data_IF_005953270376
#
_entry.id   IF_005953270376
#
_cell.length_a   1.000
_cell.length_b   1.000
_cell.length_c   1.000
_cell.angle_alpha   90.00
_cell.angle_beta   90.00
_cell.angle_gamma   90.00
#
_symmetry.space_group_name_H-M   'P 1'
#
loop_
_entity.id
_entity.type
_entity.pdbx_description
1 polymer ?
#
# COMPACT_ATOMS: atom_id res chain seq x y z
N UNK A 1 9.44 -13.74 -45.90
CA UNK A 1 8.19 -13.64 -45.11
C UNK A 1 8.01 -14.30 -43.80
N UNK A 2 8.22 -14.11 -43.16
CA UNK A 2 7.75 -14.79 -41.60
C UNK A 2 6.27 -14.07 -41.16
N UNK A 3 5.61 -15.23 -41.09
CA UNK A 3 4.45 -15.45 -40.85
C UNK A 3 4.12 -14.85 -39.55
N UNK A 4 3.49 -13.61 -38.93
CA UNK A 4 3.32 -12.40 -38.11
C UNK A 4 1.93 -12.81 -37.75
N UNK A 5 1.41 -14.33 -37.46
CA UNK A 5 -0.19 -14.78 -36.97
C UNK A 5 -0.06 -14.87 -35.87
N UNK A 6 0.87 -16.27 -35.58
CA UNK A 6 0.90 -16.87 -34.00
C UNK A 6 1.42 -16.33 -33.36
N UNK A 7 0.16 -15.37 -32.61
CA UNK A 7 0.66 -15.07 -30.96
C UNK A 7 0.44 -16.58 -30.33
N UNK A 8 2.03 -16.68 -29.31
CA UNK A 8 2.00 -17.73 -28.74
C UNK A 8 1.03 -17.90 -27.69
N UNK A 9 0.42 -19.23 -27.92
CA UNK A 9 -0.75 -19.40 -26.94
C UNK A 9 -0.35 -19.05 -25.61
N UNK A 10 0.55 -19.15 -25.20
CA UNK A 10 1.40 -17.91 -24.08
C UNK A 10 0.60 -16.94 -23.66
N UNK A 11 0.94 -15.99 -24.71
CA UNK A 11 -0.01 -14.63 -24.57
C UNK A 11 -1.06 -14.44 -24.54
N UNK A 12 -1.73 -15.82 -25.03
CA UNK A 12 -3.66 -15.61 -25.01
C UNK A 12 -4.31 -15.76 -23.90
N UNK A 13 -2.97 -16.97 -23.12
CA UNK A 13 -3.61 -17.29 -21.29
C UNK A 13 -3.02 -16.01 -20.75
N UNK A 14 -1.98 -15.28 -20.84
CA UNK A 14 -1.65 -13.99 -19.91
C UNK A 14 -2.68 -13.19 -20.46
N UNK A 15 -3.08 -12.65 -21.34
CA UNK A 15 -4.39 -11.80 -21.43
C UNK A 15 -5.65 -12.10 -20.81
N UNK A 16 -5.65 -13.74 -21.23
CA UNK A 16 -7.19 -13.83 -19.92
C UNK A 16 -6.57 -13.43 -18.66
N UNK A 17 -5.43 -13.77 -17.85
CA UNK A 17 -4.97 -13.76 -16.52
C UNK A 17 -4.78 -12.38 -16.02
N UNK A 18 -4.18 -11.51 -16.97
CA UNK A 18 -4.62 -9.83 -16.72
C UNK A 18 -5.72 -9.68 -16.36
N UNK A 19 -7.09 -9.60 -17.79
CA UNK A 19 -8.61 -9.47 -17.09
C UNK A 19 -8.66 -10.07 -16.17
N UNK A 20 -8.34 -10.92 -15.63
CA UNK A 20 -8.86 -12.06 -14.31
C UNK A 20 -8.47 -11.09 -12.88
N UNK A 21 -7.28 -10.96 -13.26
CA UNK A 21 -5.88 -10.03 -12.08
C UNK A 21 -6.68 -8.49 -12.16
N UNK A 22 -6.97 -7.85 -13.07
CA UNK A 22 -7.44 -6.16 -13.21
C UNK A 22 -8.77 -6.17 -12.86
N UNK A 23 -9.53 -7.14 -12.85
CA UNK A 23 -11.39 -7.70 -12.05
C UNK A 23 -11.00 -7.58 -10.75
N UNK A 24 -9.93 -8.63 -10.58
CA UNK A 24 -9.76 -8.66 -8.65
C UNK A 24 -9.19 -7.66 -8.21
N UNK A 25 -8.30 -6.75 -9.03
CA UNK A 25 -7.43 -5.53 -8.54
C UNK A 25 -8.86 -4.84 -8.09
N UNK A 26 -9.82 -4.13 -9.22
CA UNK A 26 -10.81 -3.45 -9.05
C UNK A 26 -11.57 -3.47 -7.87
N UNK A 27 -12.51 -4.56 -8.29
CA UNK A 27 -13.16 -5.55 -7.36
C UNK A 27 -12.70 -5.67 -5.80
N UNK A 28 -11.95 -6.44 -5.84
CA UNK A 28 -11.23 -7.13 -4.31
C UNK A 28 -10.98 -5.80 -3.70
N UNK A 29 -9.28 -5.27 -4.42
CA UNK A 29 -8.88 -4.57 -3.91
C UNK A 29 -9.75 -2.88 -3.41
N UNK A 30 -10.66 -2.63 -3.46
CA UNK A 30 -11.68 -1.91 -3.25
C UNK A 30 -11.83 -1.73 -1.92
N UNK A 31 -11.81 -3.09 -1.17
CA UNK A 31 -11.82 -3.05 0.32
C UNK A 31 -11.26 -2.41 0.98
N UNK A 32 -9.39 -2.10 0.36
CA UNK A 32 -8.40 -1.24 0.94
C UNK A 32 -8.37 0.18 1.42
N UNK A 33 -9.01 1.30 0.24
CA UNK A 33 -9.50 2.39 0.28
C UNK A 33 -10.67 2.49 1.26
N UNK A 34 -11.87 1.60 1.45
CA UNK A 34 -12.59 1.66 2.20
C UNK A 34 -12.60 1.50 3.69
N UNK A 35 -11.75 0.29 3.56
CA UNK A 35 -11.48 0.28 5.04
C UNK A 35 -10.22 1.12 5.55
N UNK A 36 -9.38 1.77 4.85
CA UNK A 36 -8.58 3.07 5.09
C UNK A 36 -9.47 4.61 5.14
N UNK A 37 -10.41 4.28 5.01
CA UNK A 37 -11.63 5.42 5.10
C UNK A 37 -12.12 5.01 6.58
N UNK A 38 -12.69 4.25 7.04
CA UNK A 38 -13.52 4.10 7.93
C UNK A 38 -12.61 3.21 8.80
N UNK A 39 -11.58 2.79 8.85
CA UNK A 39 -10.99 1.90 10.15
C UNK A 39 -10.50 2.81 11.11
N UNK A 40 -10.01 4.04 11.27
CA UNK A 40 -9.12 5.27 11.86
C UNK A 40 -10.78 5.70 12.70
N UNK A 41 -11.85 5.60 12.08
CA UNK A 41 -13.30 6.35 12.51
C UNK A 41 -13.88 5.24 13.45
N UNK A 42 -13.85 4.18 13.29
CA UNK A 42 -14.14 2.86 13.39
C UNK A 42 -14.12 2.44 15.03
N UNK A 43 -12.30 2.82 14.56
CA UNK A 43 -11.67 2.91 16.27
C UNK A 43 -11.76 4.19 17.18
N UNK A 44 -11.99 5.30 16.65
CA UNK A 44 -12.39 6.46 17.34
C UNK A 44 -13.57 5.82 18.00
N UNK A 45 -14.63 5.93 17.25
CA UNK A 45 -16.36 5.04 18.30
C UNK A 45 -15.94 4.56 19.26
N UNK A 46 -14.71 3.64 19.37
CA UNK A 46 -14.90 2.75 20.39
C UNK A 46 -14.21 2.54 21.28
N UNK A 47 -13.16 4.01 21.02
CA UNK A 47 -12.25 3.79 22.38
C UNK A 47 -12.52 5.46 22.66
N UNK A 48 -13.11 6.53 22.13
CA UNK A 48 -12.79 7.90 23.05
C UNK A 48 -13.90 7.92 24.17
N UNK A 49 -12.81 8.76 24.77
CA UNK A 49 -13.88 8.89 26.73
C UNK A 49 -13.02 7.66 26.92
N UNK A 50 -12.02 7.08 26.60
CA UNK A 50 -11.34 5.59 27.49
C UNK A 50 -10.19 5.68 27.31
N UNK A 51 -9.26 5.62 28.64
CA UNK A 51 -7.83 5.71 27.99
C UNK A 51 -6.52 5.03 27.14
N UNK A 52 -7.38 4.24 26.32
CA UNK A 52 -6.74 4.17 25.09
C UNK A 52 -7.23 4.82 23.59
N UNK A 53 -7.57 6.24 23.93
CA UNK A 53 -8.26 6.96 22.89
C UNK A 53 -6.90 7.34 21.93
N UNK A 54 -5.86 7.29 22.31
CA UNK A 54 -4.54 7.25 21.48
C UNK A 54 -4.38 5.81 20.10
N UNK A 55 -5.00 4.84 20.49
CA UNK A 55 -5.09 3.50 19.30
C UNK A 55 -6.68 3.83 18.61
N UNK A 56 -7.27 4.76 18.93
CA UNK A 56 -8.25 4.98 17.43
C UNK A 56 -7.70 3.89 15.87
N UNK A 57 -6.69 4.51 15.71
CA UNK A 57 -5.71 3.74 14.08
C UNK A 57 -5.36 2.74 14.43
N UNK A 58 -5.44 1.99 15.55
CA UNK A 58 -4.84 0.95 15.46
C UNK A 58 -5.41 -0.41 15.15
N UNK A 59 -6.74 -0.36 14.25
CA UNK A 59 -7.16 -1.34 13.62
C UNK A 59 -6.47 -0.87 12.16
N UNK A 60 -6.23 -0.29 11.90
CA UNK A 60 -5.73 0.00 10.17
C UNK A 60 -3.93 -0.60 10.37
N UNK A 61 -3.23 -0.08 11.47
CA UNK A 61 -1.67 -0.49 12.05
C UNK A 61 -2.03 -1.98 11.89
N UNK A 62 -2.58 -2.98 12.75
CA UNK A 62 -3.10 -4.08 12.48
C UNK A 62 -2.89 -4.62 10.74
N UNK A 63 -3.33 -4.10 9.96
CA UNK A 63 -3.34 -4.45 8.56
C UNK A 63 -2.38 -4.45 8.26
N UNK A 64 -1.95 -3.52 8.19
CA UNK A 64 -0.89 -3.30 8.16
C UNK A 64 0.59 -4.12 8.89
N UNK A 65 0.36 -4.37 9.74
CA UNK A 65 1.43 -5.26 10.21
C UNK A 65 0.91 -7.11 10.09
N UNK A 66 -0.21 -7.35 9.84
CA UNK A 66 -0.74 -8.30 9.16
C UNK A 66 0.00 -8.84 7.67
N UNK A 67 -0.12 -7.60 7.12
CA UNK A 67 0.51 -7.68 5.77
C UNK A 67 2.06 -8.17 5.85
N UNK A 68 2.33 -6.87 6.97
CA UNK A 68 3.89 -7.72 6.97
C UNK A 68 4.70 -8.84 7.82
N UNK A 69 3.59 -9.39 8.20
CA UNK A 69 4.12 -10.31 8.85
C UNK A 69 3.50 -11.77 7.91
N UNK A 70 2.56 -11.31 6.73
CA UNK A 70 2.41 -12.73 6.00
C UNK A 70 3.04 -12.96 5.11
N UNK A 71 3.89 -11.75 4.62
CA UNK A 71 4.80 -12.02 3.19
C UNK A 71 6.07 -13.04 2.94
N UNK A 72 6.70 -12.97 4.23
CA UNK A 72 7.55 -13.98 4.28
C UNK A 72 7.11 -15.40 4.07
N UNK A 73 5.92 -16.05 4.70
CA UNK A 73 5.48 -17.37 4.44
C UNK A 73 4.41 -17.70 3.21
N UNK A 74 3.90 -16.29 2.64
CA UNK A 74 2.74 -16.19 1.89
C UNK A 74 3.68 -16.71 0.75
N UNK A 75 4.62 -15.76 0.43
CA UNK A 75 5.61 -16.58 -1.05
C UNK A 75 5.80 -17.73 -0.91
N UNK A 76 6.42 -18.11 -0.49
CA UNK A 76 7.11 -19.90 -0.49
C UNK A 76 5.51 -20.87 -0.48
N UNK A 77 4.36 -20.46 0.28
CA UNK A 77 3.10 -21.22 0.38
C UNK A 77 2.70 -21.17 -1.41
N UNK A 78 2.69 -19.44 -1.87
CA UNK A 78 2.30 -19.38 -3.52
C UNK A 78 3.43 -20.14 -4.47
N UNK A 79 4.36 -20.44 -4.30
CA UNK A 79 5.58 -21.12 -5.00
C UNK A 79 5.17 -22.80 -4.79
N UNK A 80 5.04 -23.19 -3.83
CA UNK A 80 4.73 -24.52 -3.19
C UNK A 80 3.05 -24.78 -3.97
N UNK A 81 2.01 -24.50 -3.81
CA UNK A 81 0.24 -24.44 -4.02
C UNK A 81 0.14 -23.94 -4.91
N UNK A 82 0.89 -22.78 -5.41
CA UNK A 82 0.45 -22.05 -6.79
C UNK A 82 -0.01 -20.73 -6.08
N UNK A 83 0.12 -19.49 -6.85
CA UNK A 83 -0.57 -18.14 -7.03
C UNK A 83 -2.20 -18.54 -6.77
N UNK A 84 -3.05 -19.08 -7.82
CA UNK A 84 -4.58 -19.64 -7.24
C UNK A 84 -4.70 -19.14 -5.87
N UNK A 85 -4.19 -20.40 -5.23
CA UNK A 85 -4.24 -21.19 -4.16
C UNK A 85 -4.09 -19.72 -2.80
N UNK A 86 -3.00 -19.07 -2.94
CA UNK A 86 -2.54 -17.81 -2.00
C UNK A 86 -3.31 -16.73 -1.84
N UNK A 87 -4.20 -16.34 -3.69
CA UNK A 87 -4.84 -15.20 -3.46
C UNK A 87 -6.25 -15.68 -3.16
N UNK A 88 -6.64 -17.19 -2.96
CA UNK A 88 -7.97 -17.50 -2.69
C UNK A 88 -7.88 -17.89 -0.99
N UNK A 89 -6.48 -17.91 -0.33
CA UNK A 89 -6.71 -17.71 0.85
C UNK A 89 -6.51 -16.54 1.61
N UNK A 90 -5.54 -15.71 0.96
CA UNK A 90 -6.22 -13.97 0.94
C UNK A 90 -7.21 -13.65 0.92
N UNK A 91 -8.15 -13.31 0.03
CA UNK A 91 -9.54 -13.30 0.03
C UNK A 91 -10.07 -13.68 1.22
N UNK A 92 -10.49 -15.08 1.43
CA UNK A 92 -10.94 -15.39 2.45
C UNK A 92 -10.70 -15.17 3.95
N UNK A 93 -9.01 -15.25 3.72
CA UNK A 93 -8.73 -14.34 5.52
C UNK A 93 -9.28 -13.29 5.75
N UNK A 94 -9.27 -12.08 4.45
CA UNK A 94 -10.16 -11.14 4.37
C UNK A 94 -11.99 -11.11 4.74
N UNK A 95 -12.10 -12.40 4.18
CA UNK A 95 -13.48 -12.25 4.51
C UNK A 95 -13.93 -12.34 6.12
N UNK A 96 -13.12 -13.49 6.67
CA UNK A 96 -13.06 -13.58 7.98
C UNK A 96 -12.83 -13.01 9.00
N UNK A 97 -11.22 -12.21 8.36
CA UNK A 97 -11.14 -10.73 8.97
C UNK A 97 -12.41 -9.70 9.30
N UNK A 98 -13.16 -9.54 8.15
CA UNK A 98 -13.96 -8.55 8.21
C UNK A 98 -15.33 -8.90 9.20
N UNK A 99 -16.13 -10.15 8.84
CA UNK A 99 -16.65 -10.95 10.00
C UNK A 99 -16.33 -10.55 11.12
N UNK A 100 -15.14 -11.00 11.70
CA UNK A 100 -14.29 -10.42 12.87
C UNK A 100 -14.72 -9.76 13.56
N UNK A 101 -13.91 -8.72 12.64
CA UNK A 101 -14.43 -6.98 13.06
C UNK A 101 -15.75 -6.19 12.78
N UNK A 102 -16.98 -6.98 12.11
CA UNK A 102 -18.03 -6.76 12.44
C UNK A 102 -18.83 -7.34 13.62
N UNK A 103 -18.52 -8.43 14.19
CA UNK A 103 -18.62 -8.72 15.24
C UNK A 103 -18.56 -8.37 16.20
N UNK A 104 -16.64 -7.46 16.57
CA UNK A 104 -16.72 -6.40 17.57
C UNK A 104 -17.38 -5.05 17.27
N UNK A 105 -17.63 -4.69 16.54
CA UNK A 105 -18.47 -3.33 15.71
C UNK A 105 -19.96 -3.48 16.81
N UNK A 106 -20.41 -4.75 16.57
CA UNK A 106 -21.61 -5.24 16.84
C UNK A 106 -21.68 -5.56 18.68
N UNK A 107 -20.74 -6.13 18.84
CA UNK A 107 -20.85 -6.45 20.13
C UNK A 107 -20.09 -5.01 21.48
N UNK A 108 -19.50 -4.13 20.40
CA UNK A 108 -18.58 -3.01 21.14
C UNK A 108 -16.95 -3.92 21.90
N UNK A 109 -16.34 -4.60 21.03
CA UNK A 109 -15.18 -5.33 21.37
C UNK A 109 -14.35 -4.18 20.69
N UNK A 110 -13.53 -3.90 21.07
CA UNK A 110 -12.40 -3.76 19.97
C UNK A 110 -11.45 -4.56 19.86
N UNK A 111 -11.00 -5.35 20.92
CA UNK A 111 -10.09 -6.54 21.04
C UNK A 111 -10.63 -7.18 19.57
N UNK A 112 -12.09 -7.28 19.52
CA UNK A 112 -12.51 -8.19 18.48
C UNK A 112 -12.42 -7.47 16.77
N UNK A 113 -12.46 -6.36 17.06
CA UNK A 113 -11.83 -5.19 15.85
C UNK A 113 -10.79 -5.23 15.30
N UNK A 114 -9.58 -5.53 16.48
CA UNK A 114 -8.25 -5.60 15.81
C UNK A 114 -7.49 -6.91 15.77
N UNK A 115 -8.34 -8.10 15.73
CA UNK A 115 -8.22 -9.52 15.76
C UNK A 115 -8.54 -9.44 14.36
N UNK A 116 -9.74 -8.98 13.93
CA UNK A 116 -10.11 -8.80 12.47
C UNK A 116 -9.46 -8.02 11.39
N UNK A 117 -8.60 -7.13 11.71
CA UNK A 117 -8.24 -6.04 11.44
C UNK A 117 -6.41 -6.77 10.71
N UNK A 118 -6.02 -7.72 11.65
CA UNK A 118 -4.70 -8.38 11.29
C UNK A 118 -5.13 -9.05 10.54
N UNK A 119 -6.37 -10.43 10.29
CA UNK A 119 -6.92 -11.12 9.08
C UNK A 119 -6.71 -10.13 8.05
N UNK A 120 -8.09 -9.14 8.23
CA UNK A 120 -7.58 -8.46 6.83
C UNK A 120 -6.18 -7.68 5.98
N UNK A 121 -5.22 -7.98 6.56
CA UNK A 121 -3.97 -7.78 6.47
C UNK A 121 -3.44 -8.83 5.37
N UNK A 122 -3.65 -9.88 5.85
CA UNK A 122 -3.30 -11.08 5.30
C UNK A 122 -3.90 -10.61 3.69
N UNK A 123 -5.07 -10.56 3.44
CA UNK A 123 -5.30 -10.20 2.01
C UNK A 123 -4.42 -8.92 1.21
N UNK A 124 -3.82 -7.95 2.11
CA UNK A 124 -3.30 -7.00 1.59
C UNK A 124 -1.97 -7.44 0.77
N UNK A 125 -1.23 -8.20 1.77
CA UNK A 125 -0.05 -9.09 1.02
C UNK A 125 -0.40 -9.61 0.01
N UNK A 126 -1.52 -10.42 -0.01
CA UNK A 126 -1.90 -11.22 -1.26
C UNK A 126 -1.69 -10.66 -2.77
N UNK A 127 -2.52 -9.36 -2.36
CA UNK A 127 -2.83 -8.48 -3.46
C UNK A 127 -2.26 -7.70 -4.08
N UNK A 128 -0.92 -7.74 -3.31
CA UNK A 128 0.54 -7.60 -3.70
C UNK A 128 1.45 -8.15 -4.70
N UNK A 129 0.81 -9.41 -4.66
CA UNK A 129 1.88 -10.47 -5.33
C UNK A 129 0.87 -10.31 -7.34
N UNK A 130 -0.18 -9.99 -6.93
CA UNK A 130 -0.84 -9.28 -8.44
C UNK A 130 -0.26 -9.29 -9.31
N UNK A 131 0.61 -8.30 -9.28
CA UNK A 131 1.28 -7.69 -10.59
C UNK A 131 2.20 -8.56 -11.08
N UNK A 132 2.76 -9.59 -10.14
CA UNK A 132 3.88 -10.47 -10.44
C UNK A 132 2.85 -11.62 -11.25
N UNK A 133 2.15 -12.29 -10.54
CA UNK A 133 1.25 -13.36 -11.02
C UNK A 133 0.63 -13.23 -13.06
N UNK A 134 0.51 -11.73 -13.03
CA UNK A 134 -0.01 -11.02 -14.24
C UNK A 134 1.47 -11.35 -15.57
N UNK A 135 2.49 -11.40 -14.72
CA UNK A 135 3.74 -11.86 -15.19
C UNK A 135 4.28 -13.34 -15.88
N UNK A 136 3.73 -14.17 -14.93
CA UNK A 136 4.10 -15.58 -14.76
C UNK A 136 4.12 -16.19 -16.12
N UNK A 137 3.16 -15.73 -17.13
CA UNK A 137 3.08 -16.86 -18.50
C UNK A 137 3.08 -15.57 -19.49
N UNK A 138 3.47 -14.38 -18.85
CA UNK A 138 3.37 -13.34 -20.35
C UNK A 138 5.09 -13.24 -21.02
N UNK A 139 5.11 -13.30 -22.51
CA UNK A 139 6.17 -12.98 -22.66
C UNK A 139 7.18 -11.95 -22.68
N UNK A 140 8.18 -11.66 -22.76
CA UNK A 140 8.91 -10.70 -22.41
C UNK A 140 8.62 -9.03 -22.42
N UNK A 141 8.27 -8.97 -23.99
CA UNK A 141 7.02 -8.12 -24.72
C UNK A 141 6.33 -7.42 -23.92
N UNK A 142 5.34 -8.32 -23.52
CA UNK A 142 4.22 -8.41 -22.90
C UNK A 142 4.17 -8.33 -21.41
N UNK A 143 4.95 -8.42 -20.62
CA UNK A 143 5.15 -8.42 -19.01
C UNK A 143 5.22 -6.65 -18.78
N UNK A 144 5.65 -6.05 -19.21
CA UNK A 144 5.43 -4.68 -18.86
C UNK A 144 3.95 -4.09 -18.87
N UNK A 145 3.40 -4.32 -20.15
CA UNK A 145 2.07 -4.01 -20.20
C UNK A 145 0.85 -4.38 -19.67
N UNK A 146 1.37 -5.98 -18.76
CA UNK A 146 0.40 -6.95 -17.70
C UNK A 146 0.46 -5.97 -16.86
N UNK A 147 1.46 -5.45 -16.48
CA UNK A 147 1.62 -4.92 -14.85
C UNK A 147 0.70 -3.38 -14.45
N UNK A 148 1.37 -2.86 -15.66
CA UNK A 148 0.40 -1.76 -16.48
C UNK A 148 -1.52 -1.94 -15.87
N UNK A 149 -1.49 -2.67 -16.54
CA UNK A 149 -3.13 -2.94 -16.33
C UNK A 149 -3.55 -3.63 -15.25
N UNK A 150 -3.36 -4.38 -14.54
CA UNK A 150 -3.16 -4.78 -13.39
C UNK A 150 -2.90 -3.56 -11.97
N UNK A 151 -2.16 -2.66 -12.45
CA UNK A 151 -2.15 -1.72 -11.73
C UNK A 151 -3.32 -0.05 -12.11
N UNK A 152 -3.59 -0.10 -13.41
CA UNK A 152 -4.81 0.07 -13.88
C UNK A 152 -6.40 -0.03 -12.89
N UNK A 153 -6.63 -1.25 -12.92
CA UNK A 153 -7.21 -1.87 -11.57
C UNK A 153 -7.88 -0.74 -10.95
N UNK A 154 -6.40 -0.74 -9.97
CA UNK A 154 -6.09 0.01 -8.70
C UNK A 154 -7.01 1.50 -8.75
N UNK A 155 -6.92 1.84 -9.87
CA UNK A 155 -7.91 3.23 -10.08
C UNK A 155 -9.29 3.01 -9.76
N UNK A 156 -9.94 1.88 -10.59
CA UNK A 156 -11.25 1.51 -10.53
C UNK A 156 -11.62 1.31 -8.98
N UNK A 157 -10.29 0.35 -8.31
CA UNK A 157 -10.55 0.25 -6.71
C UNK A 157 -10.46 1.43 -6.19
N UNK A 158 -10.16 2.34 -6.65
CA UNK A 158 -9.93 3.74 -5.59
C UNK A 158 -11.31 4.18 -5.79
N UNK A 159 -12.04 4.29 -6.68
CA UNK A 159 -13.19 5.03 -6.86
C UNK A 159 -14.33 3.57 -6.04
N UNK A 160 -14.45 2.86 -6.21
CA UNK A 160 -15.72 1.85 -6.06
C UNK A 160 -15.34 1.54 -4.95
N UNK A 161 -14.40 1.60 -3.62
CA UNK A 161 -14.11 1.50 -2.66
C UNK A 161 -15.01 2.52 -1.47
N UNK A 162 -14.38 3.84 -1.73
CA UNK A 162 -15.01 4.93 -0.89
C UNK A 162 -16.48 5.41 -1.23
N UNK A 163 -16.95 4.92 -2.61
CA UNK A 163 -17.92 5.24 -3.05
C UNK A 163 -19.44 4.23 -2.20
N UNK A 164 -18.62 2.51 -2.96
CA UNK A 164 -18.98 1.83 -1.61
C UNK A 164 -19.52 2.17 -0.33
N UNK A 165 -18.39 2.64 0.38
CA UNK A 165 -18.82 3.04 1.74
C UNK A 165 -19.48 4.03 2.09
N UNK A 166 -20.05 5.02 1.05
CA UNK A 166 -21.32 6.24 1.11
C UNK A 166 -22.14 5.39 1.66
N UNK A 167 -22.51 4.31 0.67
CA UNK A 167 -23.79 3.55 0.38
C UNK A 167 -23.85 2.99 1.71
N UNK A 168 -22.93 1.76 2.23
CA UNK A 168 -23.45 1.23 3.53
C UNK A 168 -22.66 1.12 4.50
N UNK A 169 -22.03 2.27 4.89
CA UNK A 169 -21.22 2.91 6.39
C UNK A 169 -22.65 2.67 7.33
N UNK A 170 -23.98 4.05 6.53
CA UNK A 170 -24.35 4.32 7.81
C UNK A 170 -25.72 3.32 7.62
N UNK A 171 -25.53 2.28 6.72
CA UNK A 171 -27.02 1.44 6.37
C UNK A 171 -27.72 0.77 8.03
N UNK A 172 -26.72 0.28 8.74
CA UNK A 172 -27.45 -0.25 9.93
C UNK A 172 -26.96 1.06 11.39
N UNK A 173 -28.01 0.41 12.11
CA UNK A 173 -27.92 0.57 13.45
C UNK A 173 -26.28 0.85 14.00
N UNK A 174 -25.72 -0.26 14.01
CA UNK A 174 -24.49 0.11 14.38
C UNK A 174 -23.58 0.51 13.20
N UNK A 175 -23.19 1.44 13.67
CA UNK A 175 -22.51 2.72 12.26
C UNK A 175 -20.71 1.72 11.66
N UNK A 176 -20.48 1.47 10.67
CA UNK A 176 -19.58 0.85 9.76
C UNK A 176 -19.44 -0.71 9.92
N UNK A 177 -21.12 -1.08 10.23
CA UNK A 177 -20.89 -2.27 10.55
C UNK A 177 -21.21 -2.88 8.52
N UNK A 178 -21.94 -1.93 8.40
CA UNK A 178 -22.33 -2.26 6.52
C UNK A 178 -21.38 -2.42 5.97
N UNK A 179 -19.91 -1.39 5.82
CA UNK A 179 -18.72 -1.52 5.42
C UNK A 179 -18.04 -2.96 5.87
N UNK A 180 -17.79 -3.77 6.81
CA UNK A 180 -17.38 -4.50 6.96
C UNK A 180 -17.85 -5.46 6.60
N UNK A 181 -19.49 -5.27 6.47
CA UNK A 181 -20.35 -6.60 6.20
C UNK A 181 -19.97 -6.32 4.33
N UNK A 182 -19.98 -5.44 3.39
CA UNK A 182 -19.23 -5.02 2.08
C UNK A 182 -18.21 -5.94 2.05
N UNK A 183 -17.32 -5.72 2.65
CA UNK A 183 -15.85 -6.22 2.76
C UNK A 183 -15.85 -7.79 2.84
N UNK A 184 -16.74 -8.51 3.60
CA UNK A 184 -16.74 -10.30 3.54
C UNK A 184 -17.71 -10.11 2.14
N UNK A 185 -18.28 -9.59 1.87
CA UNK A 185 -19.43 -9.85 0.45
C UNK A 185 -18.32 -9.89 -0.95
N UNK A 186 -17.54 -8.49 -1.40
CA UNK A 186 -16.70 -8.34 -1.97
C UNK A 186 -15.56 -9.84 -1.28
N UNK A 187 -15.27 -9.96 -0.95
CA UNK A 187 -13.93 -11.42 -0.38
C UNK A 187 -14.83 -12.55 -1.19
N UNK A 188 -15.51 -12.58 -0.73
CA UNK A 188 -16.21 -13.86 -1.01
C UNK A 188 -16.93 -14.34 -2.34
N UNK A 189 -17.39 -13.49 -2.98
CA UNK A 189 -18.24 -13.43 -4.14
C UNK A 189 -16.60 -13.13 -5.52
N UNK A 190 -15.82 -12.08 -4.86
CA UNK A 190 -14.81 -12.09 -5.49
C UNK A 190 -13.85 -12.58 -6.10
N UNK A 191 -13.75 -13.81 -4.59
CA UNK A 191 -13.03 -14.72 -4.67
C UNK A 191 -12.78 -15.88 -5.72
N UNK A 192 -13.99 -15.81 -6.34
CA UNK A 192 -14.45 -16.54 -7.17
C UNK A 192 -13.56 -16.58 -8.62
N UNK A 193 -13.59 -15.00 -8.59
CA UNK A 193 -12.84 -14.71 -10.30
C UNK A 193 -10.96 -15.70 -10.22
N UNK A 194 -10.92 -15.73 -9.03
CA UNK A 194 -9.74 -16.68 -8.75
C UNK A 194 -9.75 -17.78 -9.83
N UNK A 195 -11.23 -19.03 -9.94
CA UNK A 195 -11.21 -19.52 -10.67
C UNK A 195 -11.29 -19.86 -11.92
N UNK A 196 -11.48 -18.34 -12.71
CA UNK A 196 -10.54 -18.11 -14.12
C UNK A 196 -9.29 -17.99 -14.41
N UNK A 197 -8.68 -17.85 -13.45
CA UNK A 197 -7.09 -17.81 -13.46
C UNK A 197 -6.64 -19.05 -14.03
N UNK A 198 -5.34 -19.39 -15.14
CA UNK A 198 -4.62 -20.52 -15.80
C UNK A 198 -3.36 -19.77 -15.45
N UNK A 199 -2.43 -20.32 -14.21
CA UNK A 199 -1.57 -20.50 -13.40
C UNK A 199 -0.67 -21.53 -13.62
N UNK A 200 0.59 -21.43 -13.76
CA UNK A 200 1.53 -22.75 -13.48
C UNK A 200 1.38 -23.51 -12.45
N UNK A 201 0.54 -24.86 -12.23
CA UNK A 201 0.67 -25.53 -10.43
C UNK A 201 2.02 -24.91 -9.79
N UNK A 202 2.33 -24.95 -8.71
CA UNK A 202 3.38 -24.54 -8.15
C UNK A 202 4.28 -25.73 -8.10
N UNK A 203 5.53 -25.06 -8.52
CA UNK A 203 6.66 -26.31 -8.72
C UNK A 203 6.94 -26.44 -7.65
N UNK A 204 6.77 -27.38 -6.66
CA UNK A 204 6.96 -28.28 -5.30
C UNK A 204 8.29 -28.61 -5.87
N UNK A 205 10.13 -28.04 -5.98
CA UNK A 205 11.19 -28.67 -5.60
C UNK A 205 11.71 -28.50 -6.90
N UNK A 206 12.17 -27.11 -8.03
CA UNK A 206 12.55 -26.95 -8.57
C UNK A 206 14.72 -27.06 -7.31
N UNK A 207 15.63 -27.49 -8.04
CA UNK A 207 16.44 -26.90 -6.81
C UNK A 207 17.18 -25.61 -7.53
N UNK A 208 17.26 -24.19 -6.29
CA UNK A 208 17.72 -23.78 -6.32
C UNK A 208 19.04 -23.62 -7.30
N UNK A 209 19.32 -23.21 -7.90
CA UNK A 209 20.43 -23.25 -9.15
C UNK A 209 21.60 -23.22 -8.45
N UNK A 210 22.08 -23.85 -7.85
CA UNK A 210 23.52 -23.71 -6.95
C UNK A 210 24.66 -23.34 -7.34
N UNK A 211 24.88 -23.01 -8.63
CA UNK A 211 25.73 -22.36 -9.64
C UNK A 211 25.82 -20.84 -9.36
N UNK A 212 24.31 -20.19 -8.54
CA UNK A 212 24.82 -18.74 -8.16
C UNK A 212 26.03 -18.55 -7.56
N UNK A 213 26.25 -17.33 -7.55
CA UNK A 213 27.50 -16.83 -6.64
C UNK A 213 26.41 -16.25 -5.21
N UNK A 214 27.51 -16.25 -4.38
CA UNK A 214 27.11 -15.79 -3.15
C UNK A 214 26.25 -14.66 -2.52
N UNK A 215 24.98 -14.63 -2.66
CA UNK A 215 24.62 -13.53 -2.37
C UNK A 215 25.14 -12.80 -1.20
N UNK A 216 25.06 -11.72 -1.66
CA UNK A 216 25.72 -10.52 -0.50
C UNK A 216 25.01 -10.52 1.00
N UNK A 217 25.76 -10.13 2.39
CA UNK A 217 24.77 -10.46 3.16
C UNK A 217 24.40 -9.04 3.81
N UNK A 218 23.42 -9.16 4.41
CA UNK A 218 22.41 -7.55 4.99
C UNK A 218 23.87 -6.53 5.76
N UNK A 219 24.77 -7.41 5.92
CA UNK A 219 25.43 -5.97 6.57
C UNK A 219 26.45 -5.74 5.20
N UNK A 220 26.74 -6.13 4.35
CA UNK A 220 27.52 -5.99 2.91
C UNK A 220 26.35 -4.84 2.13
N UNK A 221 25.26 -5.13 2.24
CA UNK A 221 24.32 -4.79 1.70
C UNK A 221 24.28 -2.65 2.12
N UNK A 222 24.02 -3.13 3.68
CA UNK A 222 23.76 -1.97 4.05
C UNK A 222 25.14 -0.98 4.19
N UNK A 223 26.44 -0.99 3.49
CA UNK A 223 27.64 -0.61 3.23
C UNK A 223 27.30 0.11 2.03
N UNK A 224 26.60 -0.43 1.00
CA UNK A 224 26.06 0.68 -0.61
C UNK A 224 24.94 1.22 0.18
N UNK A 225 25.70 2.91 -0.31
CA UNK A 225 25.04 4.23 -0.13
C UNK A 225 23.94 4.24 -0.77
N UNK A 226 23.99 3.18 -2.09
CA UNK A 226 22.43 3.07 -3.51
C UNK A 226 21.40 2.54 -2.66
N UNK A 227 21.78 1.41 -2.12
CA UNK A 227 21.07 0.91 -1.24
C UNK A 227 20.01 1.43 0.09
N UNK A 228 21.14 1.30 0.67
CA UNK A 228 20.57 2.71 2.40
C UNK A 228 19.62 3.39 1.86
N UNK A 229 20.21 4.81 0.62
CA UNK A 229 19.40 5.95 0.45
C UNK A 229 18.19 5.51 0.35
N UNK A 230 18.16 4.59 -0.72
CA UNK A 230 16.69 4.09 -1.36
C UNK A 230 16.00 2.96 -0.58
N UNK A 231 16.18 2.53 0.27
CA UNK A 231 15.50 2.13 1.79
C UNK A 231 14.90 3.24 2.19
N UNK A 232 15.71 4.03 3.07
CA UNK A 232 15.38 5.39 3.61
C UNK A 232 14.41 6.17 2.66
N UNK A 233 14.84 6.56 1.63
CA UNK A 233 13.38 7.08 1.02
C UNK A 233 12.51 6.60 0.57
N UNK A 234 12.33 5.33 0.39
CA UNK A 234 11.06 4.72 0.20
C UNK A 234 10.39 4.59 1.60
N UNK A 235 10.77 3.87 2.56
CA UNK A 235 10.45 4.45 3.97
C UNK A 235 10.06 5.26 4.46
N UNK A 236 10.54 6.36 4.22
CA UNK A 236 10.11 7.95 4.61
C UNK A 236 9.06 8.53 3.63
N UNK A 237 8.94 7.99 2.55
CA UNK A 237 7.88 8.29 1.48
C UNK A 237 6.75 7.58 1.80
N UNK A 238 6.52 6.04 1.89
CA UNK A 238 5.46 5.25 2.48
C UNK A 238 4.89 5.55 3.87
N UNK A 239 5.85 5.63 4.62
CA UNK A 239 5.61 5.97 5.83
C UNK A 239 4.92 7.52 6.40
N UNK A 240 5.43 8.20 6.16
CA UNK A 240 4.42 9.41 6.08
C UNK A 240 3.14 9.55 5.24
N UNK A 241 3.13 9.30 3.70
CA UNK A 241 1.87 8.92 2.93
C UNK A 241 1.01 8.05 4.39
N UNK A 242 1.22 7.08 4.89
CA UNK A 242 0.54 6.24 5.79
C UNK A 242 0.20 7.16 7.00
N UNK A 243 1.55 7.63 7.83
CA UNK A 243 0.55 8.99 8.84
C UNK A 243 -0.39 9.89 8.57
N UNK A 244 -0.33 10.51 7.32
CA UNK A 244 -1.04 11.50 6.80
C UNK A 244 -2.55 11.04 6.62
N UNK A 245 -2.49 9.98 5.78
CA UNK A 245 -3.85 9.28 4.90
C UNK A 245 -4.48 8.92 5.99
N UNK A 246 -3.80 8.05 7.07
CA UNK A 246 -4.55 7.76 8.30
C UNK A 246 -5.11 8.39 8.94
N UNK A 247 -4.87 9.65 9.41
CA UNK A 247 -5.43 10.41 9.99
C UNK A 247 -6.24 10.85 9.78
N UNK A 248 -6.56 11.59 8.29
CA UNK A 248 -7.20 12.30 7.36
C UNK A 248 -8.92 12.24 7.53
N UNK A 249 -9.31 10.55 7.89
CA UNK A 249 -10.82 10.71 8.29
C UNK A 249 -11.21 11.47 9.70
N UNK A 250 -9.99 11.02 10.47
CA UNK A 250 -10.47 11.63 11.23
C UNK A 250 -10.51 12.99 12.10
N UNK A 251 -9.53 13.91 10.67
CA UNK A 251 -9.40 14.63 10.83
C UNK A 251 -10.57 15.65 9.84
N UNK A 252 -10.62 15.26 9.12
CA UNK A 252 -12.01 15.45 8.34
C UNK A 252 -13.44 15.44 9.11
N UNK A 253 -13.66 14.79 9.40
CA UNK A 253 -14.34 14.59 10.41
C UNK A 253 -14.42 15.12 11.95
N UNK A 254 -13.35 14.97 12.57
CA UNK A 254 -13.28 16.15 13.57
C UNK A 254 -13.49 17.48 13.75
N UNK A 255 -13.12 18.19 12.17
CA UNK A 255 -13.57 19.09 11.94
C UNK A 255 -14.86 20.02 11.37
N UNK A 256 -15.75 18.97 11.29
CA UNK A 256 -17.18 18.64 11.12
C UNK A 256 -17.69 18.70 9.67
N UNK A 257 -16.76 17.62 8.79
CA UNK A 257 -17.61 17.62 7.37
C UNK A 257 -17.92 16.07 7.76
N UNK A 258 -18.54 15.48 6.78
CA UNK A 258 -19.40 14.56 7.15
C UNK A 258 -17.96 12.94 6.28
N UNK A 259 -18.31 12.00 6.78
CA UNK A 259 -18.36 10.67 6.25
C UNK A 259 -17.21 10.88 4.87
N UNK A 260 -18.54 10.73 3.74
CA UNK A 260 -18.59 11.11 2.40
C UNK A 260 -17.61 12.49 1.71
N UNK A 261 -17.30 13.32 2.72
CA UNK A 261 -16.65 13.92 2.03
C UNK A 261 -14.39 13.39 2.95
N UNK A 262 -14.70 12.72 3.61
CA UNK A 262 -13.61 12.09 4.22
C UNK A 262 -13.03 11.08 2.98
N UNK A 263 -14.18 9.95 2.44
CA UNK A 263 -14.18 9.12 1.57
C UNK A 263 -13.68 10.16 -0.10
N UNK A 264 -14.28 11.28 -0.05
CA UNK A 264 -14.09 11.79 -1.49
C UNK A 264 -12.67 12.28 -1.27
N UNK A 265 -11.96 12.42 -0.72
CA UNK A 265 -10.81 13.35 0.45
C UNK A 265 -9.46 12.35 -0.13
N UNK A 266 -10.54 10.77 0.18
CA UNK A 266 -9.05 9.74 0.15
C UNK A 266 -9.07 9.32 -1.11
N UNK A 267 -10.28 8.87 -1.62
CA UNK A 267 -10.66 8.69 -3.58
C UNK A 267 -9.57 9.63 -3.94
N UNK A 268 -9.56 10.84 -4.11
CA UNK A 268 -8.24 12.24 -4.78
C UNK A 268 -7.59 11.30 -4.69
N UNK A 269 -6.63 11.28 -3.31
CA UNK A 269 -5.52 10.47 -2.83
C UNK A 269 -4.79 9.80 -3.58
N UNK A 270 -5.74 8.63 -3.39
CA UNK A 270 -5.75 7.31 -3.92
C UNK A 270 -5.46 7.46 -5.68
N UNK A 271 -6.09 7.81 -6.18
CA UNK A 271 -5.98 8.54 -7.42
C UNK A 271 -4.55 9.09 -7.70
N UNK A 272 -3.96 9.90 -6.77
CA UNK A 272 -3.11 11.04 -7.13
C UNK A 272 -1.82 10.24 -6.59
N UNK A 273 -2.06 9.00 -6.23
CA UNK A 273 -1.07 7.72 -6.06
C UNK A 273 -0.45 6.98 -7.15
N UNK A 274 -2.00 6.65 -7.76
CA UNK A 274 -1.51 5.87 -9.07
C UNK A 274 -1.77 6.20 -10.31
N UNK A 275 -2.42 7.45 -10.57
CA UNK A 275 -2.44 7.78 -12.09
C UNK A 275 -0.58 8.31 -12.54
N UNK A 276 0.00 8.79 -11.72
CA UNK A 276 1.57 9.41 -11.88
C UNK A 276 2.31 8.71 -12.49
N UNK A 277 1.62 7.03 -11.83
CA UNK A 277 2.45 5.96 -12.12
C UNK A 277 2.66 5.50 -13.89
N UNK A 278 1.87 5.49 -14.59
CA UNK A 278 1.66 5.94 -16.26
C UNK A 278 3.04 6.43 -16.48
N UNK A 279 3.41 7.64 -15.74
CA UNK A 279 4.33 8.72 -16.97
C UNK A 279 5.70 8.77 -16.00
N UNK A 280 5.56 8.24 -14.42
CA UNK A 280 6.97 8.36 -13.60
C UNK A 280 7.96 7.41 -14.06
N UNK A 281 7.70 6.50 -14.63
CA UNK A 281 9.11 5.78 -15.34
C UNK A 281 9.83 6.77 -16.31
N UNK A 282 9.08 7.25 -17.67
CA UNK A 282 9.15 8.15 -18.33
C UNK A 282 10.17 9.17 -17.60
N UNK A 283 9.38 10.00 -16.75
CA UNK A 283 10.18 10.96 -15.96
C UNK A 283 11.71 10.47 -15.43
N UNK A 284 11.67 9.22 -14.90
CA UNK A 284 12.93 9.10 -14.44
C UNK A 284 14.01 8.16 -15.45
N UNK A 285 13.77 8.10 -16.33
CA UNK A 285 14.47 7.77 -17.48
C UNK A 285 14.90 8.77 -18.10
N UNK A 286 14.30 9.75 -18.28
CA UNK A 286 14.49 11.09 -18.97
C UNK A 286 15.57 11.90 -17.67
N UNK A 287 15.17 12.09 -16.39
CA UNK A 287 15.45 13.18 -15.66
C UNK A 287 16.58 12.56 -14.36
N UNK A 288 16.10 11.14 -14.62
CA UNK A 288 17.39 10.41 -13.73
C UNK A 288 16.25 10.04 -12.41
N UNK A 289 16.99 9.11 -11.63
CA UNK A 289 16.35 8.78 -10.35
C UNK A 289 16.29 9.41 -9.54
N UNK A 290 17.69 9.77 -8.88
CA UNK A 290 17.71 10.79 -7.84
C UNK A 290 16.88 12.14 -8.01
N UNK A 291 17.26 12.99 -9.26
CA UNK A 291 15.85 13.99 -9.49
C UNK A 291 14.27 14.10 -8.80
N UNK A 292 13.92 12.62 -9.73
CA UNK A 292 12.58 12.86 -9.82
C UNK A 292 12.46 12.07 -7.97
N UNK A 293 13.14 11.38 -7.04
CA UNK A 293 12.94 11.02 -5.69
C UNK A 293 13.10 12.84 -4.63
N UNK A 294 14.11 13.35 -5.22
CA UNK A 294 13.96 14.52 -5.08
C UNK A 294 12.61 15.55 -4.99
N UNK A 295 12.26 15.43 -5.94
CA UNK A 295 11.02 16.33 -6.81
C UNK A 295 9.84 15.41 -5.63
N UNK A 296 9.82 14.00 -5.24
CA UNK A 296 8.62 13.42 -4.24
C UNK A 296 8.97 13.84 -3.14
N UNK A 297 10.34 13.74 -2.31
CA UNK A 297 10.16 14.65 -0.91
C UNK A 297 10.06 16.41 -1.07
N UNK A 298 9.80 16.87 -1.94
CA UNK A 298 9.66 18.35 -1.70
C UNK A 298 8.04 18.78 -2.11
N UNK A 299 7.35 17.56 -2.81
CA UNK A 299 6.04 17.41 -2.99
C UNK A 299 5.47 16.73 -1.72
N UNK A 300 6.40 16.33 -1.26
CA UNK A 300 5.45 15.83 0.64
C UNK A 300 5.91 16.71 1.37
N UNK A 301 6.59 17.70 0.99
CA UNK A 301 6.68 18.79 2.47
C UNK A 301 5.57 19.65 2.02
N UNK A 302 5.25 20.39 0.34
CA UNK A 302 4.41 20.78 -0.23
C UNK A 302 2.99 20.38 0.64
N UNK A 303 2.96 19.01 0.38
CA UNK A 303 1.44 18.26 1.44
C UNK A 303 1.34 18.83 2.79
N UNK A 304 2.33 18.48 3.59
CA UNK A 304 2.35 18.81 4.90
C UNK A 304 2.30 20.10 5.19
N UNK A 305 3.27 21.64 4.31
CA UNK A 305 3.00 22.92 4.38
C UNK A 305 1.19 23.24 4.01
N UNK A 306 0.86 22.77 2.87
CA UNK A 306 -0.91 22.92 2.80
C UNK A 306 -1.64 22.60 3.89
N UNK A 307 -1.39 21.26 4.36
CA UNK A 307 -2.51 20.81 5.63
C UNK A 307 -1.80 21.86 6.70
N UNK A 308 -1.11 22.01 7.01
CA UNK A 308 -0.57 23.50 8.05
C UNK A 308 -1.07 24.76 7.74
N UNK A 309 -1.43 25.08 6.62
CA UNK A 309 -2.57 26.53 6.37
C UNK A 309 -3.91 26.41 6.34
N UNK A 310 -4.57 25.48 7.14
CA UNK A 310 -6.22 25.00 7.39
C UNK A 310 -6.73 23.97 7.39
N UNK A 311 -7.96 24.12 7.66
CA UNK A 311 -8.78 22.74 8.01
C UNK A 311 -9.71 22.92 7.18
N UNK A 312 -9.88 23.63 5.63
CA UNK A 312 -10.95 23.74 5.40
C UNK A 312 -11.02 22.16 4.00
N UNK A 313 -12.45 22.04 3.43
CA UNK A 313 -12.29 21.11 2.88
C UNK A 313 -11.39 20.94 1.26
N UNK A 314 -10.95 22.16 0.80
CA UNK A 314 -9.76 22.57 0.15
C UNK A 314 -8.36 22.05 0.54
N UNK A 315 -8.15 22.32 1.79
CA UNK A 315 -6.84 22.25 2.40
C UNK A 315 -6.61 20.38 2.26
N UNK A 316 -7.58 19.82 3.36
CA UNK A 316 -7.66 18.23 2.73
C UNK A 316 -7.15 17.92 1.56
N UNK A 317 -8.07 18.31 0.45
CA UNK A 317 -7.89 17.77 -0.91
C UNK A 317 -6.50 17.84 -1.47
N UNK A 318 -6.45 19.13 -1.17
CA UNK A 318 -4.73 19.41 -2.41
C UNK A 318 -3.91 18.73 -1.29
N UNK A 319 -3.85 19.17 0.15
CA UNK A 319 -2.76 18.16 0.69
C UNK A 319 -2.72 16.70 0.22
N UNK A 320 -3.87 15.77 0.68
CA UNK A 320 -4.44 14.70 0.22
C UNK A 320 -3.41 14.04 -1.09
N UNK A 321 -3.77 15.38 -2.57
CA UNK A 321 -3.74 14.83 -3.95
C UNK A 321 -1.98 15.16 -3.76
N UNK A 322 -1.16 16.12 -3.08
CA UNK A 322 -0.02 16.36 -3.01
C UNK A 322 0.82 15.28 -2.31
N UNK A 323 0.93 14.63 -1.12
CA UNK A 323 0.61 13.42 -0.48
C UNK A 323 0.71 12.31 -1.37
N UNK A 324 -0.34 11.73 -2.51
CA UNK A 324 -0.37 10.91 -3.55
C UNK A 324 0.52 10.80 -4.28
N UNK A 325 0.82 12.17 -4.60
CA UNK A 325 1.83 12.87 -6.03
C UNK A 325 3.12 12.35 -5.41
N UNK A 326 3.67 13.00 -4.06
CA UNK A 326 4.91 13.12 -3.67
C UNK A 326 5.23 11.85 -3.27
N UNK A 327 4.35 11.06 -2.81
CA UNK A 327 4.77 9.51 -2.41
C UNK A 327 4.80 8.60 -3.65
N UNK A 328 4.26 8.69 -4.59
CA UNK A 328 4.53 7.83 -5.99
C UNK A 328 5.91 8.08 -6.50
N UNK A 329 6.21 10.05 -6.39
CA UNK A 329 7.68 9.97 -6.86
C UNK A 329 8.61 9.47 -6.25
N UNK A 330 8.59 9.57 -4.75
CA UNK A 330 9.56 9.42 -4.31
C UNK A 330 10.05 7.67 -3.79
N UNK A 331 8.51 6.69 -3.56
CA UNK A 331 8.49 5.27 -3.27
C UNK A 331 8.59 4.45 -5.02
N UNK A 332 8.37 5.23 -6.12
CA UNK A 332 9.19 4.59 -7.37
C UNK A 332 10.47 4.99 -7.47
N UNK A 333 10.94 5.85 -7.24
CA UNK A 333 12.39 6.50 -7.23
C UNK A 333 13.15 5.36 -6.23
N UNK A 334 12.85 5.23 -5.07
CA UNK A 334 13.53 4.83 -4.38
C UNK A 334 13.58 3.17 -4.93
N UNK A 335 12.24 2.81 -4.83
CA UNK A 335 12.27 1.20 -5.46
C UNK A 335 13.38 0.79 -7.08
N UNK A 336 13.19 2.24 -7.64
CA UNK A 336 13.94 1.69 -9.07
C UNK A 336 15.68 1.76 -8.67
N UNK A 337 15.65 2.61 -7.82
CA UNK A 337 16.91 2.95 -7.12
C UNK A 337 17.68 1.49 -6.56
N UNK A 338 16.86 0.86 -5.98
CA UNK A 338 17.28 -0.82 -5.41
C UNK A 338 17.20 -1.48 -6.48
N UNK A 339 16.33 -1.33 -7.69
CA UNK A 339 16.66 -2.68 -8.39
C UNK A 339 17.96 -2.48 -9.52
N UNK A 340 18.35 -0.99 -9.25
CA UNK A 340 19.76 -1.20 -10.00
C UNK A 340 20.52 -1.11 -9.54
N UNK A 341 20.82 -1.56 -8.20
CA UNK A 341 21.69 -1.41 -7.09
C UNK A 341 22.41 -3.19 -6.46
N UNK A 342 21.44 -4.02 -6.99
CA UNK A 342 21.74 -5.38 -6.84
C UNK A 342 21.86 -6.65 -8.02
N UNK A 343 22.57 -7.57 -7.96
CA UNK A 343 22.21 -8.89 -8.91
C UNK A 343 21.29 -9.14 -8.58
N UNK A 344 20.86 -9.85 -10.18
CA UNK A 344 19.72 -10.38 -9.97
C UNK A 344 19.32 -11.57 -9.09
N UNK A 345 20.30 -12.52 -8.82
CA UNK A 345 20.47 -13.63 -7.48
C UNK A 345 20.18 -13.01 -6.47
N UNK A 346 20.61 -12.05 -6.07
CA UNK A 346 19.94 -11.26 -4.65
C UNK A 346 19.15 -10.25 -4.63
N UNK A 347 18.15 -10.55 -5.39
CA UNK A 347 16.92 -9.75 -5.68
C UNK A 347 15.63 -10.26 -4.41
N UNK A 348 15.78 -11.40 -4.10
CA UNK A 348 15.07 -12.28 -3.14
C UNK A 348 15.51 -11.18 -1.44
N UNK A 349 16.66 -11.55 -1.32
CA UNK A 349 17.32 -11.21 0.44
C UNK A 349 16.81 -9.49 -0.09
N UNK A 350 17.73 -9.09 -0.94
CA UNK A 350 17.19 -7.44 -0.68
C UNK A 350 16.06 -7.06 -0.77
N UNK A 351 14.71 -7.40 -1.87
CA UNK A 351 13.59 -7.14 -1.76
C UNK A 351 12.78 -7.25 0.20
N UNK A 352 12.87 -8.64 0.58
CA UNK A 352 12.67 -9.10 1.33
C UNK A 352 13.13 -7.90 2.72
N UNK A 353 14.50 -8.01 2.78
CA UNK A 353 15.11 -6.51 4.26
C UNK A 353 14.09 -5.13 3.32
N UNK A 354 13.94 -5.22 2.30
CA UNK A 354 13.71 -3.61 1.83
C UNK A 354 12.32 -3.70 2.58
N UNK A 355 11.28 -4.58 2.18
CA UNK A 355 10.02 -4.49 2.53
C UNK A 355 9.67 -4.66 4.12
N UNK A 356 10.67 -5.49 4.83
CA UNK A 356 10.75 -5.36 6.34
C UNK A 356 11.34 -4.17 6.66
N UNK A 357 12.07 -3.25 6.24
CA UNK A 357 11.46 -1.99 6.75
C UNK A 357 11.31 -1.02 6.31
N UNK A 358 10.55 -0.79 5.05
CA UNK A 358 9.42 -0.11 4.91
C UNK A 358 8.31 -0.46 5.11
N UNK A 359 8.22 -1.47 5.53
CA UNK A 359 6.49 -2.08 6.21
C UNK A 359 6.66 -1.79 7.88
N UNK A 360 7.27 -2.03 8.40
CA UNK A 360 7.85 -1.67 9.69
C UNK A 360 8.02 -0.54 9.85
N UNK A 361 8.60 0.59 9.14
CA UNK A 361 8.50 2.02 9.38
C UNK A 361 6.80 2.62 9.10
N UNK A 362 6.29 1.83 8.14
CA UNK A 362 4.47 1.94 7.60
C UNK A 362 3.70 1.76 9.16
N UNK A 363 4.07 0.82 9.64
CA UNK A 363 3.41 0.04 10.71
C UNK A 363 3.75 0.91 12.18
N UNK A 364 4.95 1.97 12.30
CA UNK A 364 5.21 2.63 13.73
C UNK A 364 4.37 4.00 13.02
N UNK A 365 4.31 4.40 11.75
CA UNK A 365 3.77 5.53 10.98
C UNK A 365 2.06 5.44 11.50
N UNK A 366 1.44 4.16 11.06
CA UNK A 366 0.25 4.27 11.25
C UNK A 366 -0.12 4.42 12.56
N UNK A 367 0.40 3.68 13.56
CA UNK A 367 0.17 3.86 15.45
C UNK A 367 0.54 5.38 16.02
N UNK A 368 1.57 5.99 15.20
CA UNK A 368 1.73 7.23 15.59
C UNK A 368 1.15 8.43 14.67
N UNK A 369 0.17 7.49 14.13
CA UNK A 369 -1.07 8.51 13.78
C UNK A 369 -2.02 9.30 14.45
N UNK A 370 -2.69 7.89 14.97
CA UNK A 370 -3.98 7.84 15.98
C UNK A 370 -3.28 8.58 17.25
N UNK A 371 -1.90 8.45 17.70
CA UNK A 371 -1.56 8.94 19.05
C UNK A 371 -1.88 10.73 18.46
N UNK A 372 -0.95 11.05 17.57
CA UNK A 372 -0.90 12.09 17.16
C UNK A 372 -2.27 12.84 17.12
N UNK A 373 -2.87 12.43 16.32
CA UNK A 373 -4.21 13.11 15.76
C UNK A 373 -5.14 13.16 17.23
N UNK A 374 -5.54 11.98 18.41
CA UNK A 374 -5.95 12.21 19.44
C UNK A 374 -5.42 12.48 20.90
N UNK A 375 -4.21 12.57 20.59
CA UNK A 375 -3.49 12.44 22.01
C UNK A 375 -2.25 14.12 22.10
N UNK A 376 -2.64 14.95 20.91
CA UNK A 376 -1.30 15.65 21.17
C UNK A 376 -1.74 16.91 21.04
N UNK A 377 -2.91 17.64 21.13
CA UNK A 377 -3.80 18.39 21.71
C UNK A 377 -4.79 17.98 22.03
N UNK A 378 -5.82 19.36 22.44
CA UNK A 378 -7.56 19.43 22.79
C UNK A 378 -8.54 19.46 21.79
N UNK A 379 -7.80 19.66 20.65
CA UNK A 379 -8.75 19.71 19.26
C UNK A 379 -8.40 18.63 18.51
N UNK A 380 -9.42 18.20 17.25
CA UNK A 380 -8.82 18.14 16.24
C UNK A 380 -7.81 18.31 15.03
N UNK A 381 -7.65 20.26 15.55
CA UNK A 381 -6.99 21.07 14.38
C UNK A 381 -5.85 20.86 15.35
N UNK A 382 -5.34 20.43 16.42
CA UNK A 382 -4.17 20.40 16.90
C UNK A 382 -3.69 19.24 16.87
N UNK A 383 -4.24 17.93 16.75
CA UNK A 383 -4.01 16.79 16.32
C UNK A 383 -3.52 16.47 14.92
N UNK A 384 -4.46 17.25 13.95
CA UNK A 384 -3.95 17.34 12.91
C UNK A 384 -2.86 17.98 12.20
N UNK A 385 -2.31 19.27 12.77
CA UNK A 385 -1.46 19.65 12.80
C UNK A 385 -0.07 19.13 13.40
N UNK A 386 -0.16 18.29 14.62
CA UNK A 386 0.68 17.35 14.96
C UNK A 386 1.18 16.65 14.20
N UNK A 387 0.31 15.77 13.59
CA UNK A 387 0.81 14.55 12.29
C UNK A 387 1.44 15.20 11.51
N UNK A 388 0.81 16.47 10.70
CA UNK A 388 1.67 16.80 9.85
C UNK A 388 3.26 17.47 10.32
N UNK A 389 3.26 18.34 11.21
CA UNK A 389 4.09 18.00 11.61
C UNK A 389 5.41 17.34 12.10
N UNK A 390 5.35 16.14 12.41
CA UNK A 390 5.46 15.41 12.60
C UNK A 390 6.53 14.52 11.31
N UNK A 391 6.04 14.96 10.03
CA UNK A 391 6.64 14.91 8.72
C UNK A 391 8.25 15.45 8.83
N UNK A 392 8.41 16.70 9.46
CA UNK A 392 9.43 17.53 9.08
C UNK A 392 11.13 16.62 9.76
N UNK A 393 11.12 16.09 10.83
CA UNK A 393 12.62 15.38 10.82
C UNK A 393 12.54 14.03 9.82
N UNK A 394 11.63 13.63 9.56
CA UNK A 394 11.52 12.53 8.48
C UNK A 394 11.99 13.18 6.71
N UNK A 395 11.45 13.98 6.56
CA UNK A 395 11.53 14.75 5.31
C UNK A 395 13.22 14.86 5.44
N UNK A 396 13.75 15.75 6.61
CA UNK A 396 15.00 16.08 6.38
C UNK A 396 16.54 15.08 6.95
N UNK A 397 15.55 14.10 7.30
CA UNK A 397 16.70 12.70 7.16
C UNK A 397 16.63 11.74 5.64
N UNK A 398 15.20 12.06 4.80
CA UNK A 398 15.47 11.34 3.39
C UNK A 398 16.13 12.53 2.79
N UNK A 399 16.21 13.58 3.02
CA UNK A 399 16.24 14.71 2.26
C UNK A 399 18.32 14.40 2.36
N UNK A 400 18.92 14.85 3.60
CA UNK A 400 20.00 14.66 3.90
C UNK A 400 20.54 12.92 3.41
N UNK A 401 19.66 11.95 3.62
CA UNK A 401 20.82 10.80 2.81
C UNK A 401 20.64 11.18 1.25
N UNK A 402 19.43 11.22 1.20
CA UNK A 402 19.74 12.18 -0.47
C UNK A 402 21.30 12.77 -1.05
N UNK A 403 21.28 14.14 -0.59
CA UNK A 403 22.03 15.07 -0.76
C UNK A 403 23.27 14.27 -0.31
N UNK A 404 23.59 13.50 0.62
CA UNK A 404 24.66 12.43 1.24
C UNK A 404 25.05 11.86 -0.27
N UNK A 405 24.26 11.15 -0.73
CA UNK A 405 23.93 9.99 -1.89
C UNK A 405 24.85 10.92 -3.30
N UNK A 406 24.20 12.03 -3.29
CA UNK A 406 24.53 12.87 -4.74
C UNK A 406 26.05 13.41 -4.29
N UNK A 407 26.50 13.78 -3.32
CA UNK A 407 27.90 14.49 -2.75
C UNK A 407 29.18 13.51 -2.60
N UNK A 408 28.49 12.11 -2.82
CA UNK A 408 29.54 11.17 -2.87
C UNK A 408 30.33 11.14 -4.20
N UNK A 409 32.17 10.87 -4.00
CA UNK A 409 32.35 11.08 -4.95
C UNK A 409 32.12 9.59 -5.65
N UNK A 410 31.80 9.69 -7.43
CA UNK A 410 31.63 8.93 -7.63
C UNK A 410 33.31 7.84 -7.51
N UNK A 411 33.32 6.33 -6.62
CA UNK A 411 34.22 5.90 -7.11
C UNK A 411 34.79 5.25 -8.25
N UNK A 412 36.03 6.20 -8.73
CA UNK A 412 36.78 5.32 -10.04
C UNK A 412 36.39 3.99 -9.87
N UNK A 413 35.63 3.56 -10.77
CA UNK A 413 35.78 2.03 -10.77
C UNK A 413 36.79 1.43 -11.63
#
# INVERSE_FOLDING_TARGET
MTDMTQIPDTDRIAKRNVIVLVLAQAILGAQMPMIFTIGGLAGQQMVQGTAIACLATLPISLIVFGSMTTAPWLSPLMQARGRRFGFVLGALAAAFGAAVSALGLYTGSFVTLLIGSYFIGIYMSAQGFYRFAATDMASDAYKPKAISYVMAGGLAAAIIGPQLNKLVAESFVVLYLGSYLAVVALNLFGSLLFFGLQLPKGTRGQPIQTDAPASRTRGQMLRDPHIVVAMVVGMVSYALMNLVMTSTPLAVVGCGFDTGDAADVVTAHVLAMYIPSFFTGHLIARYGTTRIMALGLVILAGAGAVALTGVTLENFFIALVLLGIGWNFGFIGATTLLTKSHAPHERGVIQGFNDLFVFGGVTVASMASGGLMNCSGGSPIEGWTAVNLAMAPFLALAGGALIWLVMKPKSVA
#
